data_IF_229398479811
#
_entry.id   IF_229398479811
#
_cell.length_a   1.000
_cell.length_b   1.000
_cell.length_c   1.000
_cell.angle_alpha   90.00
_cell.angle_beta   90.00
_cell.angle_gamma   90.00
#
_symmetry.space_group_name_H-M   'P 1'
#
loop_
_entity.id
_entity.type
_entity.pdbx_description
1 polymer ?
#
# COMPACT_ATOMS: atom_id res chain seq x y z
N UNK A 1 7.74 -13.19 19.54
CA UNK A 1 7.25 -14.58 20.35
C UNK A 1 7.93 -15.41 19.51
N UNK A 2 7.92 -15.82 18.48
CA UNK A 2 8.99 -16.75 17.98
C UNK A 2 10.83 -16.64 18.70
N UNK A 3 11.08 -15.28 18.50
CA UNK A 3 12.22 -15.48 18.88
C UNK A 3 12.74 -15.46 20.58
N UNK A 4 11.47 -15.05 21.47
CA UNK A 4 11.69 -14.70 23.13
C UNK A 4 11.72 -16.35 22.95
N UNK A 5 10.84 -17.42 22.52
CA UNK A 5 10.78 -18.76 23.07
C UNK A 5 11.97 -19.24 22.51
N UNK A 6 12.14 -18.89 21.42
CA UNK A 6 13.78 -19.58 20.79
C UNK A 6 14.91 -19.41 21.29
N UNK A 7 15.29 -17.89 22.06
CA UNK A 7 16.10 -17.66 22.37
C UNK A 7 16.44 -17.94 24.11
N UNK A 8 17.35 -18.70 24.38
CA UNK A 8 17.52 -19.15 26.27
C UNK A 8 17.88 -17.52 26.97
N UNK A 9 18.05 -16.86 26.62
CA UNK A 9 18.60 -15.62 27.72
C UNK A 9 16.49 -14.66 27.45
N UNK A 10 16.46 -15.12 26.33
CA UNK A 10 14.91 -14.17 26.02
C UNK A 10 13.95 -14.51 26.57
N UNK A 11 14.01 -16.08 27.36
CA UNK A 11 13.00 -17.08 28.02
C UNK A 11 13.11 -16.20 29.67
N UNK A 12 14.40 -15.76 29.71
CA UNK A 12 14.46 -15.19 31.49
C UNK A 12 13.86 -14.00 31.71
N UNK A 13 13.85 -12.69 30.59
CA UNK A 13 12.77 -11.60 30.33
C UNK A 13 11.47 -12.06 30.46
N UNK A 14 10.66 -12.90 30.36
CA UNK A 14 9.33 -13.43 30.37
C UNK A 14 9.19 -13.73 32.12
N UNK A 15 9.96 -13.73 32.66
CA UNK A 15 9.76 -13.94 34.20
C UNK A 15 9.75 -12.40 35.04
N UNK A 16 9.96 -11.31 34.02
CA UNK A 16 9.98 -9.95 34.41
C UNK A 16 8.66 -9.49 34.68
N UNK A 17 8.68 -8.11 35.21
CA UNK A 17 6.69 -7.20 35.05
C UNK A 17 7.18 -6.78 33.32
N UNK A 18 8.30 -6.66 32.21
CA UNK A 18 8.44 -6.53 31.11
C UNK A 18 7.23 -7.03 29.99
N UNK A 19 6.85 -8.13 29.97
CA UNK A 19 6.23 -8.59 29.29
C UNK A 19 4.60 -7.76 29.83
N UNK A 20 3.97 -7.98 31.11
CA UNK A 20 3.51 -7.47 31.26
C UNK A 20 2.64 -5.93 30.49
N UNK A 21 4.05 -5.05 30.71
CA UNK A 21 3.82 -3.47 30.19
C UNK A 21 4.01 -4.04 28.73
N UNK A 22 4.34 -5.04 27.83
CA UNK A 22 4.42 -5.33 26.90
C UNK A 22 3.06 -5.88 26.13
N UNK A 23 2.81 -6.23 26.51
CA UNK A 23 0.68 -7.06 26.83
C UNK A 23 0.01 -5.83 26.76
N UNK A 24 0.47 -5.26 28.22
CA UNK A 24 -0.62 -3.82 28.17
C UNK A 24 -1.19 -3.17 27.15
N UNK A 25 0.70 -2.46 26.64
CA UNK A 25 0.80 -1.63 25.45
C UNK A 25 0.21 -2.71 24.11
N UNK A 26 0.33 -3.31 23.90
CA UNK A 26 -0.31 -4.46 22.69
C UNK A 26 -1.68 -4.50 22.87
N UNK A 27 -2.67 -4.43 23.74
CA UNK A 27 -3.81 -4.55 24.08
C UNK A 27 -4.32 -3.28 23.57
N UNK A 28 -4.06 -2.32 24.26
CA UNK A 28 -4.71 -0.82 24.17
C UNK A 28 -3.64 -0.44 22.61
N UNK A 29 -3.04 -0.86 21.75
CA UNK A 29 -2.80 -0.77 20.73
C UNK A 29 -3.72 -1.28 19.51
N UNK A 30 -4.22 -2.99 19.85
CA UNK A 30 -4.79 -3.93 19.12
C UNK A 30 -6.42 -3.50 19.27
N UNK A 31 -6.68 -3.42 20.55
CA UNK A 31 -8.51 -3.14 20.77
C UNK A 31 -9.14 -2.13 20.50
N UNK A 32 -8.56 -0.98 19.47
CA UNK A 32 -9.29 0.02 18.70
C UNK A 32 -9.43 -0.99 17.52
N UNK A 33 -8.92 -2.00 16.74
CA UNK A 33 -8.91 -2.42 15.79
C UNK A 33 -9.95 -4.02 15.99
N UNK A 34 -9.81 -4.37 17.23
CA UNK A 34 -10.76 -5.58 17.20
C UNK A 34 -11.91 -5.27 17.66
N UNK A 35 -12.23 -3.80 18.18
CA UNK A 35 -13.47 -2.97 18.43
C UNK A 35 -14.00 -3.11 17.16
N UNK A 36 -13.23 -2.51 15.97
CA UNK A 36 -13.52 -1.84 14.70
C UNK A 36 -13.80 -3.10 14.11
N UNK A 37 -13.19 -4.51 13.91
CA UNK A 37 -13.10 -5.67 13.39
C UNK A 37 -14.70 -6.22 13.99
N UNK A 38 -15.18 -6.37 15.15
CA UNK A 38 -16.47 -6.63 15.31
C UNK A 38 -17.84 -5.95 14.96
N UNK A 39 -17.31 -4.88 14.70
CA UNK A 39 -18.77 -4.13 14.16
C UNK A 39 -18.56 -4.33 11.97
N UNK A 40 -16.91 -4.81 11.97
CA UNK A 40 -17.24 -5.08 10.19
C UNK A 40 -18.55 -6.17 10.00
N UNK A 41 -18.66 -6.52 8.70
CA UNK A 41 -19.39 -7.71 8.44
C UNK A 41 -18.45 -8.96 8.26
N UNK A 42 -18.53 -9.97 8.31
CA UNK A 42 -17.46 -10.68 8.63
C UNK A 42 -17.22 -11.46 9.88
N UNK A 43 -17.12 -10.12 10.64
CA UNK A 43 -16.30 -10.42 11.86
C UNK A 43 -14.63 -10.70 11.91
N UNK A 44 -14.64 -11.27 13.15
CA UNK A 44 -12.93 -12.10 13.25
C UNK A 44 -12.80 -12.82 12.72
N UNK A 45 -14.18 -13.78 11.73
CA UNK A 45 -13.63 -14.59 10.54
C UNK A 45 -13.99 -14.34 9.18
N UNK A 46 -13.93 -13.06 8.69
CA UNK A 46 -13.21 -12.91 7.72
C UNK A 46 -12.07 -13.50 6.66
N UNK A 47 -12.32 -14.58 6.20
CA UNK A 47 -11.44 -15.03 5.41
C UNK A 47 -11.00 -14.62 4.17
N UNK A 48 -9.88 -14.40 3.94
CA UNK A 48 -9.66 -13.68 2.57
C UNK A 48 -9.72 -14.24 1.05
N UNK A 49 -10.55 -13.94 0.32
CA UNK A 49 -11.23 -14.21 -0.57
C UNK A 49 -9.79 -15.44 -1.76
N UNK A 50 -8.83 -15.06 -1.22
CA UNK A 50 -7.65 -15.80 -1.97
C UNK A 50 -7.43 -17.32 -1.16
N UNK A 51 -8.09 -17.73 -0.02
CA UNK A 51 -8.04 -19.04 0.86
C UNK A 51 -8.96 -19.69 0.00
N UNK A 52 -10.11 -19.15 -0.54
CA UNK A 52 -11.72 -19.96 -0.87
C UNK A 52 -11.19 -20.97 -2.08
N UNK A 53 -10.57 -20.31 -2.62
CA UNK A 53 -10.51 -20.79 -4.61
C UNK A 53 -9.14 -22.04 -4.08
N UNK A 54 -8.90 -23.89 -4.70
CA UNK A 54 -8.27 -24.44 -4.65
C UNK A 54 -7.10 -24.04 -5.75
N UNK A 55 -7.16 -23.45 -6.62
CA UNK A 55 -6.18 -23.46 -7.77
C UNK A 55 -4.77 -22.41 -7.18
N UNK A 56 -4.69 -22.24 -6.29
CA UNK A 56 -3.78 -21.59 -5.76
C UNK A 56 -2.29 -22.31 -5.92
N UNK A 57 -2.07 -23.58 -5.26
CA UNK A 57 -0.97 -24.42 -5.40
C UNK A 57 0.31 -24.27 -6.30
N UNK A 58 0.27 -24.40 -7.73
CA UNK A 58 0.87 -24.05 -8.80
C UNK A 58 1.15 -22.78 -9.05
N UNK A 59 0.15 -21.46 -8.78
CA UNK A 59 0.55 -20.45 -8.83
C UNK A 59 1.13 -19.76 -7.61
N UNK A 60 1.84 -20.03 -6.78
CA UNK A 60 1.68 -19.60 -5.21
C UNK A 60 3.45 -19.88 -5.66
N UNK A 61 4.10 -20.53 -6.43
CA UNK A 61 5.93 -20.33 -6.38
C UNK A 61 6.24 -19.13 -6.79
N UNK A 62 5.79 -19.09 -8.51
CA UNK A 62 5.90 -17.97 -8.95
C UNK A 62 5.50 -16.32 -8.25
N UNK A 63 4.39 -16.59 -7.74
CA UNK A 63 4.44 -15.32 -6.61
C UNK A 63 5.25 -15.08 -5.81
N UNK A 64 5.46 -15.95 -5.14
CA UNK A 64 6.48 -16.05 -4.03
C UNK A 64 8.25 -15.71 -4.42
N UNK A 65 8.46 -16.37 -5.75
CA UNK A 65 9.76 -16.10 -6.27
C UNK A 65 9.69 -14.08 -6.45
N UNK A 66 8.51 -13.75 -7.21
CA UNK A 66 8.35 -12.56 -7.44
C UNK A 66 8.09 -11.21 -6.69
N UNK A 67 7.99 -11.66 -5.39
CA UNK A 67 8.08 -11.34 -3.78
C UNK A 67 9.40 -11.45 -3.65
N UNK A 68 10.25 -11.94 -3.48
CA UNK A 68 11.40 -12.08 -3.08
C UNK A 68 12.32 -11.12 -4.06
N UNK A 69 12.36 -11.63 -5.48
CA UNK A 69 12.77 -10.26 -6.36
C UNK A 69 12.08 -8.78 -5.88
N UNK A 70 11.20 -8.27 -5.25
CA UNK A 70 10.53 -7.29 -4.55
C UNK A 70 11.63 -6.81 -3.55
N UNK A 71 11.73 -7.74 -2.65
CA UNK A 71 12.77 -7.92 -1.31
C UNK A 71 14.26 -7.25 -2.03
N UNK A 72 14.33 -7.95 -3.14
CA UNK A 72 15.49 -7.36 -3.58
C UNK A 72 15.78 -6.06 -4.11
N UNK A 73 14.56 -6.06 -4.99
CA UNK A 73 15.00 -4.69 -5.97
C UNK A 73 14.66 -3.44 -4.84
N UNK A 74 14.23 -3.70 -3.30
CA UNK A 74 14.07 -2.75 -2.60
C UNK A 74 15.00 -2.62 -1.42
N UNK A 75 16.05 -3.61 -1.88
CA UNK A 75 17.61 -3.40 -1.57
C UNK A 75 18.61 -2.78 -2.16
N UNK A 76 18.26 -2.51 -3.78
CA UNK A 76 18.80 -2.07 -4.95
C UNK A 76 20.19 -0.84 -3.87
N UNK A 77 19.46 -0.03 -3.73
CA UNK A 77 20.15 0.83 -2.83
C UNK A 77 21.42 0.83 -1.89
N UNK A 78 20.77 -0.19 -1.25
CA UNK A 78 22.09 -0.93 0.14
C UNK A 78 22.72 -1.68 -0.58
N UNK A 79 22.65 -2.84 -1.98
CA UNK A 79 23.53 -3.20 -2.29
C UNK A 79 24.61 -2.48 -3.06
N UNK A 80 23.90 -1.85 -3.49
CA UNK A 80 25.11 -0.31 -4.13
C UNK A 80 26.09 0.33 -2.94
N UNK A 81 25.24 0.57 -1.98
CA UNK A 81 26.15 1.28 -0.66
C UNK A 81 27.43 0.47 -0.48
N UNK A 82 26.88 -1.06 0.03
CA UNK A 82 27.88 -2.14 0.56
C UNK A 82 28.58 -2.32 -0.87
N UNK A 83 28.36 -2.08 -2.27
CA UNK A 83 30.00 -2.48 -2.79
C UNK A 83 30.72 -1.93 -3.06
N UNK A 84 29.91 -0.17 -2.61
CA UNK A 84 30.81 1.23 -3.18
C UNK A 84 31.79 0.89 -1.86
N UNK A 85 30.82 0.69 -0.09
CA UNK A 85 32.21 0.55 0.58
C UNK A 85 33.00 -0.75 0.50
N UNK A 86 32.96 -1.70 0.06
CA UNK A 86 33.38 -2.99 -0.09
C UNK A 86 34.62 -2.84 -1.31
N UNK A 87 34.79 -1.55 -2.04
CA UNK A 87 35.95 -1.33 -3.03
C UNK A 87 35.23 -1.38 -4.65
N UNK A 88 34.29 -2.11 -4.27
CA UNK A 88 33.82 -2.37 -6.05
C UNK A 88 33.57 -1.11 -6.27
N UNK A 89 33.28 -0.81 -7.85
CA UNK A 89 33.80 -1.88 -8.64
C UNK A 89 35.43 -1.36 -8.48
N UNK A 90 36.47 -0.63 -7.98
CA UNK A 90 37.80 -0.09 -7.80
C UNK A 90 38.78 -0.84 -7.06
N UNK A 91 40.14 -1.35 -7.39
CA UNK A 91 40.71 -1.56 -6.28
C UNK A 91 40.81 -0.19 -4.90
N UNK A 92 40.75 -1.46 -4.10
CA UNK A 92 40.84 -0.54 -2.71
C UNK A 92 42.48 0.09 -2.49
N UNK A 93 42.26 1.46 -2.00
CA UNK A 93 43.73 2.32 -1.20
C UNK A 93 43.73 2.66 -0.27
N UNK A 94 45.13 2.12 0.14
CA UNK A 94 45.24 2.24 1.06
C UNK A 94 46.00 3.57 1.63
N UNK A 95 46.08 4.29 2.42
CA UNK A 95 45.01 4.34 3.45
C UNK A 95 43.83 5.01 3.81
N UNK A 96 42.86 3.84 4.01
CA UNK A 96 41.18 4.09 4.00
C UNK A 96 40.79 4.38 5.26
N UNK A 97 39.71 5.91 5.39
CA UNK A 97 39.21 5.36 7.03
C UNK A 97 38.43 4.63 7.82
N UNK A 98 39.09 4.16 8.77
CA UNK A 98 38.10 3.22 9.59
C UNK A 98 37.33 3.77 10.52
N UNK A 99 35.95 3.48 10.77
CA UNK A 99 34.94 3.35 11.45
C UNK A 99 35.28 2.74 12.31
N UNK A 100 35.66 2.72 13.68
CA UNK A 100 35.28 2.03 14.75
C UNK A 100 34.52 1.93 15.90
N UNK A 101 33.62 0.79 16.13
CA UNK A 101 32.98 0.99 16.68
C UNK A 101 32.97 0.10 18.07
N UNK A 102 32.21 0.17 18.68
CA UNK A 102 31.71 -1.19 20.00
C UNK A 102 31.58 -2.60 19.69
N UNK A 103 32.03 -3.57 20.41
CA UNK A 103 31.44 -4.73 19.74
C UNK A 103 29.91 -4.77 20.34
N UNK A 104 29.33 -5.50 19.09
CA UNK A 104 28.00 -6.16 19.58
C UNK A 104 27.60 -6.95 20.35
N UNK A 105 27.03 -7.29 21.36
CA UNK A 105 26.63 -8.39 22.18
C UNK A 105 26.23 -9.80 21.47
N UNK A 106 26.58 -10.78 21.36
CA UNK A 106 25.98 -11.96 20.65
C UNK A 106 24.53 -11.90 21.03
N UNK A 107 24.35 -11.55 21.67
CA UNK A 107 22.36 -11.80 22.13
C UNK A 107 21.99 -10.39 21.01
N UNK A 108 21.95 -9.41 21.06
CA UNK A 108 21.93 -8.33 19.52
C UNK A 108 21.99 -8.96 18.13
N UNK A 109 23.06 -9.52 18.31
CA UNK A 109 23.50 -9.92 16.91
C UNK A 109 22.63 -10.72 16.51
N UNK A 110 22.17 -11.47 17.45
CA UNK A 110 21.34 -12.66 17.03
C UNK A 110 19.74 -12.46 16.77
N UNK A 111 19.25 -10.87 17.57
CA UNK A 111 17.98 -10.32 17.45
C UNK A 111 18.04 -9.69 16.59
N UNK A 112 19.29 -8.71 15.99
CA UNK A 112 19.34 -7.68 14.73
C UNK A 112 19.04 -8.74 13.40
N UNK A 113 19.49 -10.03 13.20
CA UNK A 113 19.52 -10.90 12.06
C UNK A 113 18.04 -11.84 11.99
N UNK A 114 17.44 -12.24 13.39
CA UNK A 114 16.13 -12.81 13.56
C UNK A 114 15.22 -11.49 12.80
N UNK A 115 15.18 -10.47 12.96
CA UNK A 115 14.16 -9.54 12.96
C UNK A 115 14.99 -8.70 11.21
N UNK A 116 15.97 -8.61 10.90
CA UNK A 116 15.61 -8.30 9.45
C UNK A 116 15.66 -9.56 8.51
N UNK A 117 15.39 -10.99 8.86
CA UNK A 117 15.06 -11.69 8.28
C UNK A 117 13.56 -12.23 7.79
N UNK A 118 14.11 -12.91 9.03
CA UNK A 118 12.74 -13.89 9.76
C UNK A 118 10.99 -13.27 9.36
N UNK A 119 10.80 -11.90 9.58
CA UNK A 119 9.40 -10.98 9.26
C UNK A 119 9.08 -10.73 7.91
N UNK A 120 10.51 -10.56 7.26
CA UNK A 120 10.17 -10.34 5.65
C UNK A 120 9.93 -12.14 5.21
N UNK A 121 10.76 -12.89 5.24
CA UNK A 121 10.48 -14.10 4.90
C UNK A 121 9.13 -14.86 5.08
N UNK A 122 9.04 -14.49 6.99
CA UNK A 122 7.82 -14.96 6.60
C UNK A 122 6.21 -14.79 6.14
N UNK A 123 6.72 -13.13 6.61
CA UNK A 123 5.73 -12.55 5.55
C UNK A 123 5.72 -12.66 4.31
N UNK A 124 6.52 -13.19 3.04
CA UNK A 124 6.51 -13.34 1.75
C UNK A 124 5.98 -14.61 1.39
N UNK A 125 6.42 -15.98 2.77
CA UNK A 125 5.77 -17.21 2.50
C UNK A 125 4.09 -17.03 2.73
N UNK A 126 4.28 -16.51 3.65
CA UNK A 126 2.48 -16.01 4.05
C UNK A 126 1.60 -15.92 3.01
N UNK A 127 2.06 -14.36 2.40
CA UNK A 127 1.72 -13.95 1.55
C UNK A 127 1.33 -14.76 0.28
N UNK A 128 2.46 -15.46 -0.14
CA UNK A 128 2.02 -16.01 -1.22
C UNK A 128 1.08 -18.02 -0.98
N UNK A 129 1.27 -18.35 0.20
CA UNK A 129 0.07 -19.19 0.54
C UNK A 129 -1.11 -18.72 1.03
N UNK A 130 -1.58 -17.45 1.19
CA UNK A 130 -3.15 -17.01 0.90
C UNK A 130 -3.28 -16.40 -0.11
N UNK A 131 -2.09 -16.42 -1.49
CA UNK A 131 -2.55 -16.34 -2.83
C UNK A 131 -3.00 -14.61 -2.67
N UNK A 132 -2.44 -13.75 -1.68
CA UNK A 132 -2.10 -12.65 -1.78
C UNK A 132 -0.91 -12.05 -2.09
N UNK A 133 -1.55 -11.17 -3.12
CA UNK A 133 0.15 -10.08 -3.83
C UNK A 133 0.37 -8.99 -3.66
N UNK A 134 1.34 -9.31 -2.96
CA UNK A 134 1.84 -7.38 -2.28
C UNK A 134 2.21 -7.03 -2.93
N UNK A 135 2.41 -5.13 -3.05
CA UNK A 135 3.32 -4.37 -3.75
C UNK A 135 4.40 -4.04 -3.30
N UNK A 136 5.21 -4.15 -3.64
CA UNK A 136 6.60 -3.07 -3.09
C UNK A 136 6.79 -2.44 -2.18
N UNK A 137 5.29 -1.54 -1.58
CA UNK A 137 5.09 -0.59 -0.52
C UNK A 137 4.27 -1.79 0.02
N UNK A 138 4.27 -2.74 0.32
CA UNK A 138 3.41 -3.49 1.75
C UNK A 138 4.75 -4.45 1.92
N UNK A 139 5.73 -4.71 1.67
CA UNK A 139 7.02 -5.45 1.82
C UNK A 139 7.98 -4.69 2.54
N UNK A 140 8.29 -3.69 2.00
CA UNK A 140 9.09 -2.07 2.45
C UNK A 140 9.51 -2.09 3.91
N UNK A 141 8.52 -2.31 4.66
CA UNK A 141 8.69 -2.11 6.19
C UNK A 141 9.07 -3.39 6.58
N UNK A 142 9.05 -4.51 5.98
CA UNK A 142 9.44 -5.81 6.91
C UNK A 142 11.28 -5.74 6.54
N UNK A 143 11.70 -4.88 5.92
CA UNK A 143 13.00 -4.82 5.68
C UNK A 143 13.64 -3.36 6.29
N UNK A 144 12.95 -2.70 7.05
CA UNK A 144 13.56 -1.93 7.66
C UNK A 144 14.98 -2.00 8.43
N UNK A 145 15.25 -3.12 9.15
CA UNK A 145 16.68 -3.56 9.87
C UNK A 145 17.59 -4.43 9.11
N UNK A 146 17.50 -4.47 7.83
CA UNK A 146 18.32 -5.08 6.77
C UNK A 146 19.85 -4.44 6.68
N UNK A 147 19.26 -2.60 6.86
CA UNK A 147 20.35 -1.51 7.18
C UNK A 147 21.68 -2.01 8.03
N UNK A 148 20.90 -2.26 9.23
CA UNK A 148 21.53 -2.36 10.42
C UNK A 148 22.28 -3.86 10.71
N UNK A 149 21.12 -5.07 9.93
CA UNK A 149 21.64 -6.21 9.79
C UNK A 149 23.31 -6.32 9.11
N UNK A 150 23.41 -5.85 7.73
CA UNK A 150 24.46 -5.56 7.05
C UNK A 150 25.47 -4.59 8.12
N UNK A 151 25.22 -3.75 8.65
CA UNK A 151 26.13 -2.91 9.67
C UNK A 151 26.85 -4.04 10.58
N UNK A 152 26.04 -4.54 11.35
CA UNK A 152 26.70 -5.55 12.34
C UNK A 152 27.51 -7.16 11.20
N UNK A 153 26.91 -7.18 10.85
CA UNK A 153 27.77 -7.97 9.91
C UNK A 153 28.92 -7.17 8.98
N UNK A 154 29.45 -6.17 9.05
CA UNK A 154 30.45 -5.79 8.88
C UNK A 154 31.16 -5.69 9.99
N UNK A 155 30.79 -5.84 11.03
CA UNK A 155 32.07 -6.06 12.25
C UNK A 155 32.29 -4.46 13.08
N UNK A 156 33.64 -4.84 13.74
CA UNK A 156 33.66 -3.68 14.15
C UNK A 156 34.27 -2.65 14.16
N UNK A 157 35.36 -2.58 12.74
CA UNK A 157 35.68 -2.06 11.73
C UNK A 157 36.04 -2.11 10.66
N UNK A 158 34.63 -0.62 10.29
CA UNK A 158 34.18 -1.00 8.92
C UNK A 158 35.32 -0.23 8.25
N UNK A 159 35.79 -0.31 7.13
CA UNK A 159 36.89 0.38 6.05
C UNK A 159 35.72 1.29 5.19
N UNK A 160 35.90 2.59 4.91
CA UNK A 160 35.19 3.20 3.99
C UNK A 160 36.59 3.40 2.70
N UNK A 161 36.39 2.79 1.69
CA UNK A 161 36.87 3.00 0.80
C UNK A 161 36.32 4.13 -0.17
N UNK A 162 37.01 5.35 -0.71
CA UNK A 162 36.19 6.45 -0.59
C UNK A 162 35.38 7.39 -0.16
N UNK A 163 35.11 7.56 1.33
CA UNK A 163 34.46 8.54 1.76
C UNK A 163 33.34 9.46 0.67
N UNK A 164 34.14 9.83 0.05
CA UNK A 164 33.32 11.31 -0.93
C UNK A 164 32.36 10.30 -1.70
N UNK A 165 32.69 9.22 -2.62
CA UNK A 165 31.71 8.59 -3.40
C UNK A 165 30.33 8.02 -2.46
N UNK A 166 30.84 7.31 -1.49
CA UNK A 166 29.79 6.82 -0.59
C UNK A 166 29.18 8.04 0.22
N UNK A 167 29.42 9.25 0.39
CA UNK A 167 28.57 10.54 0.72
C UNK A 167 27.74 10.96 -0.34
N UNK A 168 28.61 10.98 -1.47
CA UNK A 168 27.55 11.62 -2.63
C UNK A 168 26.53 9.83 -3.23
N UNK A 169 26.87 9.00 -3.12
CA UNK A 169 26.04 8.02 -3.42
C UNK A 169 24.37 7.95 -2.59
N UNK A 170 24.72 8.18 -0.99
CA UNK A 170 24.02 8.13 -0.06
C UNK A 170 22.93 9.23 -0.50
N UNK A 171 23.61 10.78 -0.28
CA UNK A 171 22.29 11.68 -0.50
C UNK A 171 22.04 11.63 -2.14
N UNK A 172 22.48 11.27 -3.02
CA UNK A 172 22.19 10.60 -4.17
C UNK A 172 20.96 9.54 -4.46
N UNK A 173 20.94 8.64 -3.48
CA UNK A 173 19.90 7.42 -3.21
C UNK A 173 18.34 7.99 -2.38
N UNK A 174 19.14 9.18 -1.53
CA UNK A 174 18.06 10.23 -0.98
C UNK A 174 17.11 11.57 -1.53
N UNK A 175 18.50 12.07 -2.08
CA UNK A 175 17.50 12.86 -3.04
C UNK A 175 16.89 12.55 -4.03
N UNK A 176 17.96 11.68 -5.34
CA UNK A 176 16.73 11.64 -6.46
C UNK A 176 15.62 11.07 -6.58
N UNK A 177 15.44 10.32 -5.87
CA UNK A 177 13.88 9.54 -5.81
C UNK A 177 12.77 10.61 -5.60
N UNK A 178 12.98 11.02 -4.22
CA UNK A 178 12.26 12.50 -4.41
C UNK A 178 12.11 12.97 -5.46
N UNK A 179 13.03 14.35 -5.97
CA UNK A 179 12.79 14.99 -7.03
C UNK A 179 12.52 14.27 -8.55
N UNK A 180 13.41 12.76 -8.97
CA UNK A 180 12.29 11.87 -9.88
C UNK A 180 11.07 12.49 -9.68
N UNK A 181 10.28 11.36 -8.38
CA UNK A 181 9.17 11.94 -8.55
C UNK A 181 8.29 12.96 -8.52
N UNK A 182 8.89 14.21 -7.81
CA UNK A 182 8.05 15.56 -8.25
C UNK A 182 8.36 15.83 -9.92
N UNK A 183 9.66 15.99 -10.58
CA UNK A 183 9.82 15.91 -11.22
C UNK A 183 8.89 15.26 -12.24
N UNK A 184 8.57 14.61 -11.99
CA UNK A 184 7.05 13.17 -12.72
C UNK A 184 6.53 13.81 -12.96
N UNK A 185 5.76 14.04 -11.62
CA UNK A 185 3.94 14.94 -11.28
C UNK A 185 4.62 15.85 -12.87
N UNK A 186 5.33 17.11 -12.45
CA UNK A 186 5.53 18.32 -13.45
C UNK A 186 5.36 17.79 -14.95
N UNK A 187 6.35 17.07 -15.51
CA UNK A 187 6.60 16.72 -16.96
C UNK A 187 6.34 15.33 -17.57
N UNK A 188 5.65 14.28 -16.90
CA UNK A 188 4.75 13.33 -17.54
C UNK A 188 3.86 13.77 -18.30
N UNK A 189 3.18 14.50 -17.74
CA UNK A 189 1.64 15.08 -18.59
C UNK A 189 2.10 15.49 -19.45
N UNK A 190 2.97 16.06 -19.90
CA UNK A 190 3.23 16.65 -21.26
C UNK A 190 3.78 15.59 -22.21
N UNK A 191 3.93 14.52 -21.61
CA UNK A 191 4.47 13.57 -22.70
C UNK A 191 3.11 12.21 -23.25
N UNK A 192 1.93 12.90 -22.45
CA UNK A 192 0.69 12.64 -22.42
C UNK A 192 1.16 10.89 -21.82
N UNK A 193 1.48 11.09 -20.59
CA UNK A 193 1.86 9.95 -19.69
C UNK A 193 0.54 10.42 -18.50
N UNK A 194 -0.24 9.67 -18.15
CA UNK A 194 -1.33 9.94 -17.17
C UNK A 194 -0.96 9.12 -15.63
N UNK A 195 -0.09 9.98 -14.36
CA UNK A 195 -0.24 9.78 -13.50
C UNK A 195 -1.40 10.00 -12.82
N UNK A 196 -1.63 8.93 -12.25
CA UNK A 196 -2.91 8.49 -11.30
C UNK A 196 -2.77 9.28 -9.98
N UNK A 197 -1.99 9.51 -9.74
CA UNK A 197 -1.68 10.75 -8.51
C UNK A 197 -2.26 12.03 -8.90
N UNK A 198 -2.33 12.88 -9.80
CA UNK A 198 -2.68 14.12 -10.24
C UNK A 198 -4.20 14.19 -10.62
N UNK A 199 -5.23 13.56 -10.14
CA UNK A 199 -6.72 13.44 -10.30
C UNK A 199 -7.32 14.12 -9.10
N UNK A 200 -7.94 14.99 -9.22
CA UNK A 200 -9.01 16.11 -8.81
C UNK A 200 -9.70 15.41 -7.80
N UNK A 201 -9.38 14.61 -7.29
CA UNK A 201 -10.25 13.96 -5.78
C UNK A 201 -11.41 14.83 -5.20
N UNK A 202 -10.82 15.75 -5.09
CA UNK A 202 -11.80 17.04 -4.06
C UNK A 202 -13.15 17.22 -5.38
N UNK A 203 -12.95 18.04 -6.01
CA UNK A 203 -13.64 18.49 -7.20
C UNK A 203 -14.19 17.44 -7.93
N UNK A 204 -14.00 16.49 -8.13
CA UNK A 204 -14.86 15.08 -8.10
C UNK A 204 -15.58 14.61 -7.32
N UNK A 205 -15.67 14.81 -6.00
CA UNK A 205 -16.50 14.77 -4.71
C UNK A 205 -17.11 15.34 -4.78
N UNK A 206 -16.72 16.64 -4.61
CA UNK A 206 -18.21 17.39 -4.38
C UNK A 206 -19.10 17.72 -5.55
N UNK A 207 -18.45 17.57 -6.89
CA UNK A 207 -19.64 17.62 -7.83
C UNK A 207 -20.40 16.71 -7.49
N UNK A 208 -19.87 15.21 -7.55
CA UNK A 208 -20.81 14.46 -7.46
C UNK A 208 -21.78 14.41 -6.25
N UNK A 209 -21.51 14.56 -4.94
CA UNK A 209 -22.31 15.17 -3.70
C UNK A 209 -23.34 16.32 -4.08
N UNK A 210 -23.08 17.48 -4.62
CA UNK A 210 -23.89 18.22 -4.69
C UNK A 210 -25.16 17.98 -5.74
N UNK A 211 -24.35 17.50 -6.98
CA UNK A 211 -25.29 16.65 -7.72
C UNK A 211 -26.36 15.71 -7.42
N UNK A 212 -26.05 14.81 -6.33
CA UNK A 212 -26.76 13.96 -5.46
C UNK A 212 -28.02 14.44 -4.61
N UNK A 213 -27.34 15.83 -3.94
CA UNK A 213 -28.16 16.35 -3.03
C UNK A 213 -29.32 17.08 -3.26
N UNK A 214 -28.88 17.89 -4.53
CA UNK A 214 -29.58 18.23 -5.63
C UNK A 214 -30.95 17.64 -5.79
N UNK A 215 -30.84 16.28 -6.44
CA UNK A 215 -31.70 15.62 -7.01
C UNK A 215 -32.54 14.73 -6.08
N UNK A 216 -32.36 14.16 -4.92
CA UNK A 216 -32.32 13.73 -3.58
C UNK A 216 -33.36 14.59 -2.70
N UNK A 217 -32.43 15.42 -2.23
CA UNK A 217 -32.74 16.31 -1.05
C UNK A 217 -31.81 15.47 -0.17
N UNK A 218 -31.06 14.82 -0.02
CA UNK A 218 -30.33 14.27 0.88
C UNK A 218 -28.85 13.80 0.62
N UNK A 219 -28.45 13.88 0.97
CA UNK A 219 -26.59 13.99 1.28
C UNK A 219 -26.16 12.39 0.79
N UNK A 220 -24.61 12.39 -0.29
CA UNK A 220 -24.51 11.03 -0.46
C UNK A 220 -24.48 10.25 0.58
N UNK A 221 -24.81 9.16 0.61
CA UNK A 221 -23.91 8.44 1.39
C UNK A 221 -23.36 6.89 0.59
N UNK A 222 -24.03 6.49 -0.84
CA UNK A 222 -23.01 6.00 -0.87
C UNK A 222 -23.04 5.60 -2.88
N UNK A 223 -21.57 5.59 -3.14
CA UNK A 223 -21.04 5.61 -4.32
C UNK A 223 -20.42 3.95 -4.47
N UNK A 224 -20.78 3.86 -5.70
CA UNK A 224 -20.49 2.67 -6.13
C UNK A 224 -19.79 3.13 -7.83
N UNK A 225 -19.95 1.55 -8.76
CA UNK A 225 -19.05 1.35 -9.67
C UNK A 225 -17.94 1.24 -9.92
N UNK A 226 -17.09 1.76 -11.23
CA UNK A 226 -15.73 1.62 -11.05
C UNK A 226 -14.98 1.33 -9.54
N UNK A 227 -13.93 0.57 -9.10
CA UNK A 227 -14.08 0.85 -7.64
C UNK A 227 -13.04 1.68 -7.16
N UNK A 228 -11.89 2.37 -8.33
CA UNK A 228 -11.01 3.41 -7.89
C UNK A 228 -11.54 4.58 -7.87
N UNK A 229 -12.29 5.11 -9.16
CA UNK A 229 -12.70 6.09 -9.10
C UNK A 229 -13.76 6.28 -7.86
N UNK A 230 -15.09 5.21 -7.61
CA UNK A 230 -15.72 5.45 -6.79
C UNK A 230 -15.01 5.51 -5.41
N UNK A 231 -13.95 4.73 -4.62
CA UNK A 231 -13.52 5.18 -4.11
C UNK A 231 -12.39 6.19 -3.73
N UNK A 232 -11.64 7.17 -4.29
CA UNK A 232 -11.51 8.49 -4.55
C UNK A 232 -12.51 9.62 -4.09
N UNK A 233 -13.57 9.38 -4.64
CA UNK A 233 -15.06 9.96 -4.70
C UNK A 233 -15.11 9.76 -3.29
N UNK A 234 -15.40 8.60 -2.72
CA UNK A 234 -15.90 8.50 -1.31
C UNK A 234 -15.02 8.96 -0.09
N UNK A 235 -13.54 8.97 -0.42
CA UNK A 235 -12.93 9.73 0.39
C UNK A 235 -12.72 11.07 0.18
N UNK A 236 -13.14 11.78 -0.72
CA UNK A 236 -12.81 13.47 -0.85
C UNK A 236 -14.16 13.67 -0.50
N UNK A 237 -15.64 13.10 -0.16
CA UNK A 237 -16.47 13.55 0.28
C UNK A 237 -16.89 13.71 1.58
N UNK A 238 -17.22 14.98 2.21
CA UNK A 238 -17.60 15.45 2.82
C UNK A 238 -18.18 14.38 4.03
N UNK A 239 -19.89 14.05 3.30
CA UNK A 239 -20.65 13.02 3.87
C UNK A 239 -19.74 11.04 4.33
N UNK A 240 -18.44 11.42 3.76
CA UNK A 240 -17.93 10.39 3.82
C UNK A 240 -18.71 9.03 3.53
N UNK A 241 -19.39 8.82 2.29
CA UNK A 241 -19.73 8.01 1.78
C UNK A 241 -19.73 6.62 1.42
N UNK A 242 -20.34 5.61 2.05
CA UNK A 242 -19.98 4.21 2.23
C UNK A 242 -19.63 3.68 0.45
N UNK A 243 -18.48 3.10 0.17
CA UNK A 243 -18.02 2.82 -1.16
C UNK A 243 -19.14 1.13 -1.21
N UNK A 244 -19.09 1.04 -2.42
CA UNK A 244 -20.34 -0.17 -2.91
C UNK A 244 -19.79 -1.00 -4.03
N UNK A 245 -19.00 -2.27 -4.15
CA UNK A 245 -18.36 -2.71 -5.40
C UNK A 245 -19.31 -3.44 -5.43
N UNK A 246 -19.58 -2.95 -6.62
CA UNK A 246 -21.00 -3.56 -7.52
C UNK A 246 -20.37 -4.46 -7.98
N UNK A 247 -18.92 -4.69 -8.65
CA UNK A 247 -18.41 -6.22 -9.40
C UNK A 247 -18.56 -7.26 -8.81
N UNK A 248 -18.08 -6.66 -7.29
CA UNK A 248 -17.78 -8.00 -5.66
C UNK A 248 -18.49 -7.68 -4.68
N UNK A 249 -19.74 -7.29 -4.14
CA UNK A 249 -20.76 -7.03 -3.23
C UNK A 249 -19.87 -7.51 -1.86
N UNK A 250 -19.19 -8.98 -1.92
CA UNK A 250 -18.83 -9.64 -1.01
C UNK A 250 -17.03 -8.80 -0.35
N UNK A 251 -16.76 -7.54 -0.96
CA UNK A 251 -16.17 -7.27 -0.61
C UNK A 251 -16.18 -5.51 -0.06
N UNK A 252 -17.45 -5.60 -0.43
CA UNK A 252 -17.96 -4.08 0.07
C UNK A 252 -19.20 -4.77 1.91
N UNK A 253 -19.00 -5.61 2.50
CA UNK A 253 -19.74 -5.98 3.24
C UNK A 253 -21.00 -4.98 3.85
N UNK A 254 -20.41 -3.78 4.42
CA UNK A 254 -21.23 -2.55 4.79
C UNK A 254 -22.52 -2.22 4.00
N UNK A 255 -22.19 -2.30 2.74
CA UNK A 255 -23.16 -1.91 2.04
C UNK A 255 -24.26 -3.36 1.40
N UNK A 256 -25.29 -3.39 1.53
CA UNK A 256 -26.42 -3.82 1.40
C UNK A 256 -26.60 -3.38 -0.28
N UNK A 257 -27.56 -4.41 -1.44
CA UNK A 257 -28.26 -4.09 -3.07
C UNK A 257 -29.51 -3.62 -2.30
N UNK A 258 -30.46 -3.77 -1.23
CA UNK A 258 -31.12 -2.86 -0.64
C UNK A 258 -30.96 -1.88 0.00
N UNK A 259 -30.19 -0.85 0.98
CA UNK A 259 -29.46 0.29 1.08
C UNK A 259 -29.11 1.04 -0.34
N UNK A 260 -28.81 0.10 -0.85
CA UNK A 260 -28.57 1.13 -2.23
C UNK A 260 -29.81 1.70 -2.91
N UNK A 261 -31.16 0.72 -2.97
CA UNK A 261 -32.55 0.85 -3.48
C UNK A 261 -33.11 2.27 -2.41
N UNK A 262 -32.57 1.97 -1.01
CA UNK A 262 -33.28 2.51 0.11
C UNK A 262 -32.49 4.19 0.31
N UNK A 263 -31.68 4.35 -0.20
CA UNK A 263 -30.85 5.39 0.21
C UNK A 263 -30.44 6.32 -1.20
N UNK A 264 -30.06 5.26 -2.50
CA UNK A 264 -29.94 5.52 -2.94
C UNK A 264 -27.90 5.50 -3.31
N UNK A 265 -28.06 6.07 -4.40
CA UNK A 265 -26.13 5.88 -4.78
C UNK A 265 -25.87 6.54 -6.35
N UNK A 266 -24.90 6.83 -5.72
CA UNK A 266 -23.87 7.26 -6.87
C UNK A 266 -23.43 6.31 -7.92
N UNK A 267 -23.70 6.21 -8.87
CA UNK A 267 -22.61 5.17 -10.12
C UNK A 267 -21.57 5.86 -10.88
N UNK A 268 -19.77 5.44 -10.65
CA UNK A 268 -19.58 6.43 -11.60
C UNK A 268 -18.56 5.17 -12.41
N UNK A 269 -18.17 5.96 -13.52
CA UNK A 269 -16.94 5.10 -14.12
C UNK A 269 -16.28 5.62 -15.05
N UNK A 270 -14.82 5.54 -14.98
CA UNK A 270 -14.00 6.10 -16.10
C UNK A 270 -14.53 6.43 -17.87
N UNK A 271 -14.50 7.06 -18.11
CA UNK A 271 -14.94 7.21 -19.54
C UNK A 271 -14.04 8.34 -20.99
N UNK A 272 -13.90 7.54 -22.44
CA UNK A 272 -13.49 8.43 -23.00
C UNK A 272 -14.59 8.91 -24.11
N UNK A 273 -15.96 8.75 -23.86
CA UNK A 273 -17.08 8.46 -24.70
C UNK A 273 -17.73 10.31 -24.19
N UNK A 274 -18.52 10.78 -25.42
CA UNK A 274 -19.37 11.61 -25.21
C UNK A 274 -20.80 10.96 -24.16
N UNK A 275 -21.09 9.86 -24.60
CA UNK A 275 -22.51 9.66 -24.54
C UNK A 275 -22.53 8.92 -22.98
N UNK A 276 -21.63 8.54 -22.20
CA UNK A 276 -21.10 7.85 -20.86
C UNK A 276 -21.99 6.61 -20.97
N UNK A 277 -21.13 6.11 -21.59
CA UNK A 277 -22.44 4.50 -21.88
C UNK A 277 -21.31 3.93 -20.77
N UNK A 278 -22.16 2.93 -20.06
CA UNK A 278 -22.22 2.09 -18.85
C UNK A 278 -21.22 1.14 -19.38
N UNK A 279 -20.75 0.39 -18.13
CA UNK A 279 -19.74 -0.93 -18.46
C UNK A 279 -20.83 -1.73 -18.48
N UNK A 280 -20.43 -3.14 -19.07
CA UNK A 280 -21.52 -4.08 -19.09
C UNK A 280 -22.16 -4.67 -18.27
N UNK A 281 -20.97 -4.98 -17.14
CA UNK A 281 -21.13 -5.48 -15.63
C UNK A 281 -21.62 -4.45 -15.08
N UNK A 282 -22.00 -3.44 -14.75
CA UNK A 282 -22.66 -2.14 -14.50
C UNK A 282 -24.35 -2.38 -14.85
N UNK A 283 -24.13 -2.05 -16.21
CA UNK A 283 -25.92 -2.20 -17.18
C UNK A 283 -26.56 -3.73 -16.75
N UNK A 284 -25.82 -4.83 -16.69
CA UNK A 284 -26.27 -6.35 -16.13
C UNK A 284 -26.93 -5.81 -14.74
N UNK A 285 -26.56 -5.65 -14.04
CA UNK A 285 -26.80 -5.17 -12.28
C UNK A 285 -28.11 -4.29 -12.44
N UNK A 286 -27.68 -3.22 -13.27
CA UNK A 286 -28.68 -1.88 -12.98
C UNK A 286 -29.38 -1.66 -14.50
N UNK A 287 -30.48 -2.56 -14.74
CA UNK A 287 -30.88 -2.64 -16.31
C UNK A 287 -31.62 -0.86 -16.61
N UNK A 288 -32.10 -0.94 -15.37
CA UNK A 288 -32.88 0.79 -15.32
C UNK A 288 -32.17 2.08 -15.66
N UNK A 289 -30.81 1.63 -14.90
CA UNK A 289 -29.99 2.85 -14.57
C UNK A 289 -29.55 3.69 -16.17
N UNK A 290 -30.05 5.01 -16.18
CA UNK A 290 -30.41 5.80 -16.90
C UNK A 290 -28.57 6.73 -16.63
N UNK A 291 -27.90 6.67 -17.41
CA UNK A 291 -26.33 7.22 -17.65
C UNK A 291 -26.86 9.04 -17.62
N UNK A 292 -25.70 9.57 -17.04
CA UNK A 292 -25.99 11.17 -17.42
C UNK A 292 -25.00 11.61 -18.06
N UNK A 293 -25.25 13.08 -18.18
CA UNK A 293 -23.96 13.50 -19.32
C UNK A 293 -22.59 13.24 -18.34
N UNK A 294 -21.76 13.14 -19.15
CA UNK A 294 -20.20 12.35 -18.48
C UNK A 294 -19.64 13.97 -17.91
N UNK A 295 -18.87 13.89 -16.68
CA UNK A 295 -18.37 14.95 -16.42
C UNK A 295 -17.15 15.26 -16.47
N UNK A 296 -16.36 16.21 -17.06
CA UNK A 296 -14.87 16.46 -17.24
C UNK A 296 -14.30 17.19 -16.28
N UNK A 297 -13.09 16.87 -16.07
CA UNK A 297 -12.34 17.60 -14.76
C UNK A 297 -11.34 17.76 -14.96
N UNK A 298 -10.52 18.68 -14.95
CA UNK A 298 -8.80 19.25 -15.24
C UNK A 298 -8.36 18.62 -13.64
N UNK A 299 -6.98 18.15 -13.83
CA UNK A 299 -6.30 17.63 -13.27
C UNK A 299 -5.29 18.84 -12.69
N UNK A 300 -4.84 18.77 -11.61
CA UNK A 300 -3.81 19.79 -11.12
C UNK A 300 -2.55 20.22 -11.90
N UNK A 301 -2.16 19.44 -12.55
CA UNK A 301 -1.52 19.25 -13.91
C UNK A 301 -1.61 18.73 -15.12
N UNK A 302 -2.50 19.22 -15.50
CA UNK A 302 -3.37 18.86 -17.34
C UNK A 302 -2.30 18.44 -17.71
N UNK A 303 -0.75 19.25 -18.51
CA UNK A 303 -0.28 19.33 -19.49
C UNK A 303 -0.87 18.92 -21.03
N UNK A 304 -0.85 18.13 -21.61
CA UNK A 304 -1.13 17.80 -23.11
C UNK A 304 -2.00 16.75 -22.98
N UNK A 305 -2.70 16.06 -21.26
CA UNK A 305 -3.31 14.65 -21.14
C UNK A 305 -5.04 15.33 -21.50
N UNK A 306 -5.49 14.51 -22.15
CA UNK A 306 -7.17 14.92 -21.77
C UNK A 306 -7.93 14.80 -21.09
N UNK A 307 -9.26 16.06 -20.72
CA UNK A 307 -9.53 16.10 -20.10
C UNK A 307 -10.07 14.33 -18.94
N UNK A 308 -10.04 14.55 -17.48
CA UNK A 308 -10.36 13.44 -17.38
C UNK A 308 -11.88 13.20 -17.25
N UNK A 309 -12.89 12.53 -17.81
CA UNK A 309 -13.95 12.41 -18.19
C UNK A 309 -14.88 11.26 -17.21
N UNK A 310 -15.48 11.27 -16.34
CA UNK A 310 -16.41 10.44 -15.70
C UNK A 310 -17.94 10.22 -15.64
N UNK A 311 -17.94 9.11 -16.38
CA UNK A 311 -19.39 8.75 -16.65
C UNK A 311 -20.30 8.35 -15.47
N UNK A 312 -21.08 8.71 -15.52
CA UNK A 312 -21.98 8.17 -13.46
C UNK A 312 -23.61 8.35 -14.03
N UNK A 313 -24.39 7.67 -13.17
CA UNK A 313 -25.80 8.26 -13.52
C UNK A 313 -25.71 8.04 -11.44
N UNK A 314 -27.64 7.95 -11.58
CA UNK A 314 -27.95 8.74 -9.83
C UNK A 314 -29.07 7.35 -9.93
N UNK A 315 -28.65 6.90 -8.98
CA UNK A 315 -30.32 5.60 -8.39
C UNK A 315 -30.90 6.52 -7.34
N UNK A 316 -31.77 6.77 -7.36
CA UNK A 316 -32.76 7.86 -6.16
C UNK A 316 -33.43 6.79 -5.53
N UNK A 317 -33.67 6.99 -4.14
CA UNK A 317 -34.18 6.70 -3.12
C UNK A 317 -35.31 6.52 -3.32
N UNK A 318 -35.81 5.27 -3.02
CA UNK A 318 -37.38 4.19 -3.61
C UNK A 318 -38.62 4.54 -2.21
#
# INVERSE_FOLDING_TARGET
>A
MLFTVANKQSRGSLKSYDPVIAAVVAVLLVLPHLIWLSHAPGGLWHVPPGVRTPTAIGGSFGQWIRQLAFIFAAHAGLLVLVGLVGGWPWPRRDPAPVIVRARVSGFAREFIYFFALVPALAGTLLAALIGMSGTIAAIAPLAVLSGLAIIVAAGDAITLSRQHIVIAAWFGLLLVPPIMAAASVMVLPWLNIDLRVLQPVQAMARFFSESFERRTGAPLQIVGGDPRTAALIALGAASRPSLFLDAAPERSPWVSIDAVKTKGAVLVWPTTDTAGTPPQGVRERFPGLVPDVPRAFERRVQGRLPLLRIGWAVIRPQ
#
